data_IF_894371495978
#
_entry.id   IF_894371495978
#
_cell.length_a   1.000
_cell.length_b   1.000
_cell.length_c   1.000
_cell.angle_alpha   90.00
_cell.angle_beta   90.00
_cell.angle_gamma   90.00
#
_symmetry.space_group_name_H-M   'P 1'
#
loop_
_entity.id
_entity.type
_entity.pdbx_description
1 polymer ?
#
# COMPACT_ATOMS: atom_id res chain seq x y z
N UNK A 1 20.92 11.19 7.97
CA UNK A 1 21.37 9.98 6.51
C UNK A 1 20.20 9.19 6.64
N UNK A 2 20.13 8.42 6.00
CA UNK A 2 19.05 7.57 5.96
C UNK A 2 20.41 5.91 5.66
N UNK A 3 20.57 5.09 6.61
CA UNK A 3 21.16 4.23 6.37
C UNK A 3 21.09 2.89 6.02
N UNK A 4 20.62 2.71 5.05
CA UNK A 4 20.09 1.13 4.53
C UNK A 4 20.76 -0.36 4.42
N UNK A 5 20.15 -0.88 5.56
CA UNK A 5 20.60 -2.27 5.92
C UNK A 5 20.43 -3.50 4.74
N UNK A 6 21.16 -5.13 4.91
CA UNK A 6 21.13 -6.09 3.45
C UNK A 6 19.31 -6.07 3.59
N UNK A 7 18.49 -5.63 4.43
CA UNK A 7 17.44 -6.30 4.18
C UNK A 7 16.40 -5.60 3.71
N UNK A 8 17.01 -4.29 3.54
CA UNK A 8 15.96 -3.35 2.44
C UNK A 8 16.76 -3.45 1.15
N UNK A 9 17.92 -3.68 1.03
CA UNK A 9 18.33 -4.39 -0.82
C UNK A 9 17.71 -5.74 -1.21
N UNK A 10 17.56 -6.66 -0.20
CA UNK A 10 16.67 -8.37 -0.37
C UNK A 10 15.09 -8.05 -0.81
N UNK A 11 14.65 -6.78 -0.27
CA UNK A 11 13.13 -5.99 -0.07
C UNK A 11 13.39 -5.75 -1.86
N UNK A 12 14.36 -4.61 -2.48
CA UNK A 12 14.47 -3.73 -3.81
C UNK A 12 15.06 -4.78 -4.48
N UNK A 13 15.50 -6.10 -4.65
CA UNK A 13 15.60 -7.00 -6.02
C UNK A 13 14.49 -7.65 -5.61
N UNK A 14 13.50 -8.10 -4.36
CA UNK A 14 12.68 -8.85 -4.90
C UNK A 14 10.98 -8.18 -5.61
N UNK A 15 11.31 -6.68 -5.34
CA UNK A 15 10.66 -6.09 -6.00
C UNK A 15 10.88 -6.05 -7.82
N UNK A 16 11.97 -6.09 -7.92
CA UNK A 16 12.55 -5.83 -9.13
C UNK A 16 12.47 -7.42 -10.04
N UNK A 17 12.38 -8.19 -9.77
CA UNK A 17 12.36 -9.51 -10.03
C UNK A 17 11.15 -9.93 -9.96
N UNK A 18 10.10 -9.29 -9.36
CA UNK A 18 8.37 -9.36 -9.71
C UNK A 18 8.34 -8.67 -10.62
N UNK A 19 8.51 -7.52 -11.12
CA UNK A 19 8.76 -6.69 -12.11
C UNK A 19 9.23 -7.84 -13.62
N UNK A 20 10.42 -8.13 -13.27
CA UNK A 20 10.88 -8.52 -14.83
C UNK A 20 10.29 -10.13 -14.96
N UNK A 21 9.41 -10.73 -14.04
CA UNK A 21 8.94 -11.97 -14.11
C UNK A 21 7.24 -11.85 -14.35
N UNK A 22 7.02 -10.32 -14.96
CA UNK A 22 5.66 -9.93 -15.04
C UNK A 22 5.71 -8.79 -16.02
N UNK A 23 6.11 -8.74 -17.11
CA UNK A 23 6.23 -7.66 -17.70
C UNK A 23 4.64 -6.92 -18.65
N UNK A 24 4.01 -8.02 -18.61
CA UNK A 24 2.72 -7.42 -19.38
C UNK A 24 1.81 -7.76 -18.95
N UNK A 25 2.05 -7.76 -17.07
CA UNK A 25 0.42 -7.30 -16.32
C UNK A 25 0.54 -5.71 -15.94
N UNK A 26 -0.78 -5.33 -15.95
CA UNK A 26 -0.93 -3.85 -15.49
C UNK A 26 -2.12 -3.71 -15.07
N UNK A 27 -2.86 -2.23 -14.30
CA UNK A 27 -4.18 -2.37 -14.54
C UNK A 27 -5.20 -2.54 -15.35
N UNK A 28 -6.10 -3.00 -15.61
CA UNK A 28 -7.31 -2.79 -16.48
C UNK A 28 -8.11 -1.88 -16.00
N UNK A 29 -8.49 -1.03 -17.05
CA UNK A 29 -9.88 -0.08 -16.96
C UNK A 29 -10.81 -0.19 -17.85
N UNK A 30 -12.05 -1.19 -17.38
CA UNK A 30 -13.22 -0.99 -18.31
C UNK A 30 -14.03 0.19 -18.27
N UNK A 31 -14.28 0.16 -19.87
CA UNK A 31 -15.21 0.74 -20.45
C UNK A 31 -16.59 0.49 -19.98
N UNK A 32 -17.29 -0.68 -19.68
CA UNK A 32 -18.21 -1.15 -19.42
C UNK A 32 -18.96 -1.26 -17.77
N UNK A 33 -18.28 -0.78 -16.94
CA UNK A 33 -18.33 -0.44 -15.54
C UNK A 33 -19.46 0.76 -15.31
N UNK A 34 -20.60 0.09 -14.46
CA UNK A 34 -21.28 1.06 -13.66
C UNK A 34 -19.48 2.33 -12.99
N UNK A 35 -20.74 3.79 -12.68
CA UNK A 35 -19.55 4.39 -12.51
C UNK A 35 -20.16 5.21 -11.21
N UNK A 36 -19.89 3.96 -10.52
CA UNK A 36 -20.49 4.05 -8.54
C UNK A 36 -18.70 4.50 -8.00
N UNK A 37 -18.20 5.37 -7.24
CA UNK A 37 -17.31 5.40 -6.99
C UNK A 37 -17.28 4.87 -5.39
N UNK A 38 -16.13 3.54 -5.16
CA UNK A 38 -15.98 2.53 -3.83
C UNK A 38 -15.06 3.45 -3.53
N UNK A 39 -14.66 3.35 -2.04
CA UNK A 39 -13.37 4.04 -1.40
C UNK A 39 -13.67 2.62 -0.23
N UNK A 40 -12.42 2.37 -0.16
CA UNK A 40 -11.75 1.49 1.18
C UNK A 40 -10.91 2.02 1.96
N UNK A 41 -10.63 1.81 3.03
CA UNK A 41 -9.61 2.31 4.06
C UNK A 41 -9.30 1.57 5.05
N UNK A 42 -8.07 1.42 5.19
CA UNK A 42 -7.63 0.36 6.67
C UNK A 42 -6.15 0.60 7.05
N UNK A 43 -6.23 0.70 8.11
CA UNK A 43 -4.82 0.43 8.84
C UNK A 43 -4.00 -0.18 9.96
N UNK A 44 -3.04 -0.63 9.72
CA UNK A 44 -2.11 -1.62 10.70
C UNK A 44 -2.04 -1.47 11.75
N UNK A 45 -1.98 -1.90 12.98
CA UNK A 45 -1.45 -1.59 14.64
C UNK A 45 0.01 -1.99 14.88
N UNK A 46 1.10 -0.73 14.76
CA UNK A 46 2.10 -1.18 14.85
C UNK A 46 2.71 -2.13 13.55
N UNK A 47 2.69 -1.93 12.56
CA UNK A 47 3.00 -3.03 11.41
C UNK A 47 4.64 -2.22 11.52
N UNK A 48 4.72 -1.50 11.59
CA UNK A 48 6.38 -1.17 11.43
C UNK A 48 7.12 -1.69 12.37
N UNK A 49 8.78 -2.99 12.35
CA UNK A 49 9.10 -3.39 13.18
C UNK A 49 9.94 -3.14 14.08
N UNK A 50 10.53 -1.23 13.29
CA UNK A 50 11.49 -0.95 13.72
C UNK A 50 10.89 0.02 14.71
N UNK A 51 9.87 0.64 14.31
CA UNK A 51 9.00 1.98 14.68
C UNK A 51 7.79 1.62 15.52
N UNK A 52 7.39 0.53 15.56
CA UNK A 52 6.00 0.35 16.12
C UNK A 52 4.84 1.10 15.20
N UNK A 53 4.67 2.38 14.47
CA UNK A 53 4.34 3.10 14.23
C UNK A 53 3.45 2.35 12.70
N UNK A 54 2.19 2.69 13.19
CA UNK A 54 1.23 1.96 11.76
C UNK A 54 1.18 2.69 10.56
N UNK A 55 0.41 1.99 9.55
CA UNK A 55 0.47 2.23 8.51
C UNK A 55 -0.81 2.25 7.99
N UNK A 56 -1.44 3.79 7.77
CA UNK A 56 -3.00 3.54 7.32
C UNK A 56 -2.77 3.90 5.66
N UNK A 57 -3.77 3.19 5.02
CA UNK A 57 -3.79 3.60 3.58
C UNK A 57 -5.63 3.48 3.17
N UNK A 58 -5.30 3.89 2.05
CA UNK A 58 -6.69 3.86 0.96
C UNK A 58 -6.45 3.29 -0.27
N UNK A 59 -7.73 2.72 -0.96
CA UNK A 59 -7.96 2.51 -2.03
C UNK A 59 -9.28 2.65 -2.78
N UNK A 60 -9.21 2.99 -3.80
CA UNK A 60 -10.47 4.26 -4.12
C UNK A 60 -10.31 2.97 -5.66
N UNK A 61 -12.27 2.82 -6.17
CA UNK A 61 -12.30 2.43 -7.63
C UNK A 61 -13.27 3.47 -7.96
N UNK A 62 -13.63 3.47 -9.22
CA UNK A 62 -14.44 3.93 -10.10
C UNK A 62 -15.31 2.64 -10.97
N UNK A 63 -16.38 2.09 -10.60
CA UNK A 63 -16.76 0.97 -10.96
C UNK A 63 -15.87 -0.04 -10.58
N UNK A 64 -14.90 -1.27 -11.29
CA UNK A 64 -14.26 -2.09 -11.07
C UNK A 64 -12.98 -1.82 -11.76
N UNK A 65 -13.11 0.01 -11.31
CA UNK A 65 -11.33 0.56 -12.13
C UNK A 65 -10.68 1.41 -10.88
N UNK A 66 -9.69 0.77 -10.50
CA UNK A 66 -8.72 1.35 -9.83
C UNK A 66 -7.96 2.54 -10.02
N UNK A 67 -8.47 3.51 -9.02
CA UNK A 67 -8.27 5.19 -9.71
C UNK A 67 -7.38 5.91 -8.59
N UNK A 68 -7.36 5.63 -7.58
CA UNK A 68 -6.38 6.10 -6.75
C UNK A 68 -6.21 5.26 -5.28
N UNK A 69 -5.04 5.00 -4.71
CA UNK A 69 -4.46 4.08 -3.74
C UNK A 69 -3.27 5.15 -3.01
N UNK A 70 -2.82 4.62 -1.85
CA UNK A 70 -2.21 5.47 -1.05
C UNK A 70 -2.04 4.49 0.63
N UNK A 71 -0.48 4.58 0.67
CA UNK A 71 -0.11 3.67 2.07
C UNK A 71 0.62 5.34 2.47
N UNK A 72 0.81 5.53 3.70
CA UNK A 72 1.21 6.28 4.88
C UNK A 72 1.31 5.81 5.98
N UNK A 73 2.66 5.86 6.23
CA UNK A 73 3.42 5.34 7.72
C UNK A 73 2.80 6.55 8.39
N UNK A 74 2.14 6.52 9.47
CA UNK A 74 1.73 7.59 10.75
C UNK A 74 3.29 7.71 11.35
N UNK A 75 2.87 9.34 11.64
CA UNK A 75 3.93 10.18 12.42
C UNK A 75 3.97 9.62 13.89
N UNK A 76 2.98 9.09 14.47
CA UNK A 76 2.61 8.62 16.29
C UNK A 76 2.94 7.43 16.01
N UNK A 77 3.01 7.19 17.29
CA UNK A 77 3.14 5.35 17.94
C UNK A 77 1.83 5.49 18.48
N UNK A 78 0.17 4.39 17.53
CA UNK A 78 -0.78 4.50 18.32
C UNK A 78 -0.97 3.34 18.95
N UNK A 79 -2.04 3.30 20.42
CA UNK A 79 -1.87 2.21 21.38
C UNK A 79 -2.93 1.20 21.33
N UNK A 80 -3.73 1.62 20.34
CA UNK A 80 -4.87 0.22 19.48
C UNK A 80 -4.70 0.40 18.32
N UNK A 81 -5.46 -0.41 17.95
CA UNK A 81 -6.41 -0.54 16.16
C UNK A 81 -7.31 0.14 16.12
N UNK A 82 -8.39 0.71 17.15
CA UNK A 82 -8.87 1.93 16.81
C UNK A 82 -8.76 3.30 16.95
N UNK A 83 -7.23 3.51 17.10
CA UNK A 83 -6.63 4.50 16.85
C UNK A 83 -5.82 5.06 15.93
N UNK A 84 -5.55 3.58 15.28
CA UNK A 84 -4.48 3.19 13.64
C UNK A 84 -5.89 3.62 12.23
N UNK A 85 -7.49 3.58 12.76
CA UNK A 85 -8.07 3.41 12.09
C UNK A 85 -8.06 5.20 12.05
#
# INVERSE_FOLDING_TARGET
MQSPIQAHEDADVRVLLYLKGSPGRGLYFSASTPLVLTGFCDADWGGCPTTRRSTTGFFITLGDSPISWRTKKQTVVVRSSAEAE
#
